data_IF_607704066277
#
_entry.id   IF_607704066277
#
_cell.length_a   1.000
_cell.length_b   1.000
_cell.length_c   1.000
_cell.angle_alpha   90.00
_cell.angle_beta   90.00
_cell.angle_gamma   90.00
#
_symmetry.space_group_name_H-M   'P 1'
#
loop_
_entity.id
_entity.type
_entity.pdbx_description
1 polymer ?
#
# COMPACT_ATOMS: atom_id res chain seq x y z
N UNK A 1 9.91 15.57 27.55
CA UNK A 1 10.34 15.01 26.86
C UNK A 1 8.81 14.18 26.06
N UNK A 2 8.88 14.48 24.94
CA UNK A 2 7.30 14.24 24.18
C UNK A 2 7.58 12.64 24.19
N UNK A 3 6.28 11.87 24.65
CA UNK A 3 6.32 10.11 25.07
C UNK A 3 4.89 10.07 23.78
N UNK A 4 5.31 8.86 22.77
CA UNK A 4 4.42 8.40 22.07
C UNK A 4 4.07 6.95 22.53
N UNK A 5 3.44 6.27 22.30
CA UNK A 5 3.03 5.36 22.56
C UNK A 5 3.36 3.45 21.34
N UNK A 6 3.77 4.14 20.16
CA UNK A 6 4.63 3.40 19.10
C UNK A 6 5.50 4.61 18.10
N UNK A 7 6.33 4.03 18.21
CA UNK A 7 7.61 4.53 16.70
C UNK A 7 7.74 3.81 15.82
N UNK A 8 7.18 4.55 14.63
CA UNK A 8 7.33 3.40 13.46
C UNK A 8 8.60 4.25 12.73
N UNK A 9 9.56 3.27 12.10
CA UNK A 9 10.76 3.57 11.80
C UNK A 9 10.75 3.44 10.46
N UNK A 10 10.17 4.17 9.03
CA UNK A 10 10.41 4.13 7.83
C UNK A 10 8.61 4.25 7.50
N UNK A 11 8.53 5.02 6.64
CA UNK A 11 7.49 5.68 5.99
C UNK A 11 6.71 5.08 4.71
N UNK A 12 7.54 4.09 4.12
CA UNK A 12 7.26 3.25 3.04
C UNK A 12 5.98 2.07 3.45
N UNK A 13 5.90 1.96 2.37
CA UNK A 13 4.53 0.67 2.19
C UNK A 13 4.09 0.11 3.44
N UNK A 14 5.16 -0.73 3.84
CA UNK A 14 4.85 -1.51 5.58
C UNK A 14 4.62 -0.09 6.33
N UNK A 15 5.61 0.29 6.68
CA UNK A 15 5.48 1.70 8.16
C UNK A 15 3.91 2.48 7.74
N UNK A 16 3.50 2.74 6.70
CA UNK A 16 2.15 3.91 6.02
C UNK A 16 1.14 2.74 6.19
N UNK A 17 1.50 1.35 5.97
CA UNK A 17 0.60 0.22 6.34
C UNK A 17 -0.13 0.13 7.65
N UNK A 18 1.10 -0.36 8.54
CA UNK A 18 0.92 -0.27 9.96
C UNK A 18 0.29 0.96 10.55
N UNK A 19 0.55 2.23 9.89
CA UNK A 19 -0.29 3.10 10.72
C UNK A 19 -1.58 2.75 10.12
N UNK A 20 -2.30 2.95 8.88
CA UNK A 20 -3.50 2.89 8.40
C UNK A 20 -4.30 1.10 9.28
N UNK A 21 -3.69 0.51 9.33
CA UNK A 21 -4.38 -0.76 9.90
C UNK A 21 -4.22 -0.20 11.50
N UNK A 22 -3.55 0.65 12.46
CA UNK A 22 -3.59 1.29 13.58
C UNK A 22 -4.78 1.73 13.78
N UNK A 23 -4.59 2.76 12.88
CA UNK A 23 -5.72 4.08 12.85
C UNK A 23 -7.36 3.12 12.38
N UNK A 24 -7.27 2.79 11.46
CA UNK A 24 -8.48 2.32 11.42
C UNK A 24 -8.92 0.39 11.88
N UNK A 25 -8.48 -0.21 12.57
CA UNK A 25 -8.54 -1.04 13.57
C UNK A 25 -8.56 -1.50 14.24
N UNK A 26 -8.04 -0.20 15.53
CA UNK A 26 -7.92 -0.35 16.81
C UNK A 26 -7.39 0.38 17.65
N UNK A 27 -6.69 1.04 17.81
CA UNK A 27 -5.49 1.85 18.90
C UNK A 27 -6.39 3.29 18.43
N UNK A 28 -7.59 4.14 18.88
CA UNK A 28 -7.89 5.49 18.62
C UNK A 28 -7.18 6.59 19.67
N UNK A 29 -6.97 6.06 20.82
CA UNK A 29 -6.41 6.74 21.87
C UNK A 29 -4.86 6.88 21.90
N UNK A 30 -3.64 5.76 21.03
CA UNK A 30 -2.84 5.77 21.15
C UNK A 30 -2.16 6.55 20.36
N UNK A 31 -1.11 7.39 20.66
CA UNK A 31 -0.03 8.23 20.32
C UNK A 31 1.00 7.58 19.25
N UNK A 32 1.32 7.87 18.20
CA UNK A 32 2.00 7.39 17.25
C UNK A 32 3.02 8.41 16.21
N UNK A 33 4.38 8.39 16.35
CA UNK A 33 4.95 8.75 15.89
C UNK A 33 5.79 7.90 14.69
N UNK A 34 6.03 8.88 13.14
CA UNK A 34 6.38 7.87 12.60
C UNK A 34 7.71 8.38 11.98
N UNK A 35 8.72 8.42 11.45
CA UNK A 35 9.78 8.76 11.38
C UNK A 35 10.36 8.50 10.03
N UNK A 36 10.59 9.23 9.26
CA UNK A 36 10.77 8.78 7.62
C UNK A 36 12.03 9.91 7.24
N UNK A 37 13.05 9.09 6.61
CA UNK A 37 14.30 9.90 6.48
C UNK A 37 13.86 10.43 5.03
N UNK A 38 13.00 10.10 4.44
CA UNK A 38 12.73 10.75 2.82
C UNK A 38 11.35 10.73 2.67
N UNK A 39 10.20 11.85 3.04
CA UNK A 39 9.73 11.89 2.96
C UNK A 39 8.84 11.59 1.36
N UNK A 40 9.11 12.24 0.36
CA UNK A 40 9.08 12.15 -0.73
C UNK A 40 9.26 11.04 -1.69
N UNK A 41 10.18 10.05 -1.18
CA UNK A 41 10.03 9.02 -1.85
C UNK A 41 9.27 7.87 -2.12
N UNK A 42 8.25 7.88 -1.11
CA UNK A 42 7.31 7.16 -1.18
C UNK A 42 5.99 7.52 -2.23
N UNK A 43 6.58 8.96 -2.31
CA UNK A 43 5.62 9.78 -3.58
C UNK A 43 5.66 8.87 -4.86
N UNK A 44 6.96 8.31 -5.18
CA UNK A 44 7.78 8.37 -6.43
C UNK A 44 7.46 6.66 -6.80
N UNK A 45 7.06 5.74 -5.52
CA UNK A 45 7.03 4.39 -5.65
C UNK A 45 5.75 3.95 -6.60
N UNK A 46 5.26 3.03 -6.67
CA UNK A 46 4.42 2.06 -7.55
C UNK A 46 4.41 0.46 -7.25
N UNK A 47 3.49 0.43 -6.50
CA UNK A 47 3.59 -1.31 -5.98
C UNK A 47 2.16 -2.13 -6.81
N UNK A 48 2.60 -3.23 -7.27
CA UNK A 48 1.21 -4.16 -7.35
C UNK A 48 1.48 -5.68 -6.41
N UNK A 49 0.12 -6.00 -6.63
CA UNK A 49 -0.20 -7.33 -6.10
C UNK A 49 -1.27 -8.28 -6.47
N UNK A 50 -1.28 -9.23 -6.43
CA UNK A 50 -2.20 -9.76 -6.55
C UNK A 50 -3.43 -9.98 -5.24
N UNK A 51 -4.47 -9.95 -6.05
CA UNK A 51 -5.52 -9.79 -4.57
C UNK A 51 -6.74 -11.13 -5.09
N UNK A 52 -6.91 -11.87 -4.17
CA UNK A 52 -8.06 -13.03 -4.41
C UNK A 52 -9.42 -12.49 -3.66
N UNK A 53 -8.86 -11.35 -2.48
CA UNK A 53 -10.37 -10.91 -1.90
C UNK A 53 -10.35 -9.60 -1.54
N UNK A 54 -11.12 -8.62 -1.48
CA UNK A 54 -11.55 -7.22 -1.79
C UNK A 54 -10.62 -6.89 -0.07
N UNK A 55 -9.50 -5.49 -0.84
CA UNK A 55 -8.99 -5.02 0.54
C UNK A 55 -9.69 -3.31 0.42
N UNK A 56 -9.00 -2.80 1.28
CA UNK A 56 -9.06 -1.57 1.67
C UNK A 56 -8.68 -0.15 0.77
N UNK A 57 -7.22 -0.91 -0.14
CA UNK A 57 -6.49 -0.55 -0.97
C UNK A 57 -7.20 -0.73 -2.49
N UNK A 58 -8.53 -1.08 -2.60
CA UNK A 58 -8.69 -1.64 -3.97
C UNK A 58 -9.48 -0.39 -4.66
N UNK A 59 -10.17 0.41 -3.69
CA UNK A 59 -10.63 2.03 -4.02
C UNK A 59 -9.53 2.93 -5.27
N UNK A 60 -8.19 2.64 -4.55
CA UNK A 60 -7.45 3.26 -4.83
C UNK A 60 -6.45 3.14 -5.33
N UNK A 61 -6.50 1.26 -6.31
CA UNK A 61 -6.03 1.16 -7.19
C UNK A 61 -6.02 2.09 -8.54
N UNK A 62 -4.90 2.22 -9.25
CA UNK A 62 -4.87 3.02 -10.62
C UNK A 62 -5.27 1.92 -11.67
N UNK A 63 -4.91 0.89 -11.82
CA UNK A 63 -5.16 -0.06 -12.46
C UNK A 63 -5.56 -1.67 -11.96
N UNK A 64 -6.32 -2.19 -12.59
CA UNK A 64 -6.35 -3.67 -12.14
C UNK A 64 -6.83 -4.67 -13.20
N UNK A 65 -6.05 -5.63 -13.38
CA UNK A 65 -5.81 -6.39 -14.58
C UNK A 65 -6.70 -8.07 -14.07
N UNK A 66 -7.61 -8.69 -15.50
CA UNK A 66 -7.83 -9.68 -15.07
C UNK A 66 -6.53 -10.87 -15.19
N UNK A 67 -5.59 -10.89 -16.33
CA UNK A 67 -5.34 -11.48 -17.16
C UNK A 67 -3.57 -11.05 -17.28
N UNK A 68 -2.92 -11.50 -17.45
CA UNK A 68 -1.45 -11.01 -17.56
C UNK A 68 -0.46 -12.01 -18.85
N UNK A 69 0.07 -11.03 -19.46
CA UNK A 69 0.90 -11.53 -20.70
C UNK A 69 2.68 -12.04 -19.77
N UNK A 70 2.98 -12.94 -20.01
CA UNK A 70 4.65 -13.41 -19.52
C UNK A 70 4.74 -13.67 -20.82
N UNK A 71 6.17 -13.29 -21.10
CA UNK A 71 6.92 -13.27 -22.14
C UNK A 71 8.77 -12.95 -22.07
N UNK A 72 9.18 -14.52 -22.07
CA UNK A 72 10.51 -15.27 -22.30
C UNK A 72 11.45 -15.19 -23.83
N UNK A 73 12.00 -15.81 -23.51
CA UNK A 73 12.75 -16.72 -24.72
C UNK A 73 12.29 -17.79 -24.98
N UNK A 74 11.49 -18.04 -26.41
CA UNK A 74 10.76 -19.02 -26.71
C UNK A 74 9.20 -19.29 -25.71
N UNK A 75 9.08 -18.35 -24.60
CA UNK A 75 7.64 -18.53 -24.10
C UNK A 75 7.09 -17.24 -24.29
N UNK A 76 6.03 -16.98 -25.00
CA UNK A 76 5.12 -15.77 -24.99
C UNK A 76 3.65 -16.32 -25.16
N UNK A 77 3.09 -16.27 -23.65
CA UNK A 77 1.68 -16.56 -23.01
C UNK A 77 0.66 -15.54 -22.38
N UNK A 78 -0.43 -14.94 -22.32
CA UNK A 78 -1.28 -14.72 -21.74
C UNK A 78 -2.23 -15.64 -20.91
N UNK A 79 -1.69 -15.26 -19.56
CA UNK A 79 -2.13 -16.03 -18.26
C UNK A 79 -3.75 -15.53 -17.39
N UNK A 80 -4.63 -15.79 -17.83
CA UNK A 80 -5.90 -15.59 -16.70
C UNK A 80 -5.19 -16.12 -15.40
N UNK A 81 -6.53 -14.59 -14.71
CA UNK A 81 -5.72 -14.87 -13.74
C UNK A 81 -6.89 -15.52 -12.53
N UNK A 82 -7.83 -16.04 -12.97
CA UNK A 82 -8.39 -16.75 -12.48
C UNK A 82 -9.68 -15.81 -10.93
N UNK A 83 -9.72 -16.18 -9.78
CA UNK A 83 -10.06 -15.48 -8.71
C UNK A 83 -8.94 -14.72 -8.42
N UNK A 84 -7.85 -14.15 -8.88
CA UNK A 84 -6.99 -12.97 -8.60
C UNK A 84 -7.22 -12.17 -9.65
N UNK A 85 -6.50 -11.26 -8.83
CA UNK A 85 -6.59 -9.64 -9.61
C UNK A 85 -5.29 -8.90 -9.43
N UNK A 86 -4.80 -8.86 -10.46
CA UNK A 86 -3.03 -7.54 -9.92
C UNK A 86 -3.69 -6.36 -10.45
N UNK A 87 -3.41 -5.53 -9.50
CA UNK A 87 -3.78 -4.30 -9.18
C UNK A 87 -1.97 -3.43 -9.06
N UNK A 88 -2.48 -2.00 -9.27
CA UNK A 88 -1.34 -1.68 -9.17
C UNK A 88 -1.88 0.20 -8.66
N UNK A 89 -0.69 0.52 -7.60
CA UNK A 89 -1.03 1.42 -6.26
C UNK A 89 -0.25 2.76 -6.61
N UNK A 90 -0.16 3.38 -6.72
CA UNK A 90 0.68 4.67 -7.11
C UNK A 90 0.86 5.13 -5.63
N UNK A 91 2.17 5.21 -5.16
CA UNK A 91 2.50 5.73 -3.89
C UNK A 91 1.85 7.00 -3.35
N UNK A 92 1.73 8.01 -4.13
CA UNK A 92 1.00 9.03 -4.02
C UNK A 92 -0.01 9.29 -3.53
N UNK A 93 -1.36 7.96 -4.41
CA UNK A 93 -2.03 8.05 -3.47
C UNK A 93 -2.56 7.19 -2.38
N UNK A 94 -1.57 6.12 -2.07
CA UNK A 94 -1.51 5.47 -1.08
C UNK A 94 -1.24 6.58 0.48
N UNK A 95 -0.18 7.27 0.07
CA UNK A 95 0.24 8.43 1.25
C UNK A 95 -0.37 8.91 1.57
N UNK A 96 -1.47 9.66 0.27
CA UNK A 96 -2.73 10.25 0.57
C UNK A 96 -3.66 10.19 1.34
N UNK A 97 -4.18 9.18 0.89
CA UNK A 97 -5.03 7.92 2.19
C UNK A 97 -5.08 7.87 3.35
N UNK A 98 -3.62 7.30 3.52
CA UNK A 98 -3.26 7.10 4.73
C UNK A 98 -3.25 8.60 5.96
N UNK A 99 -2.53 9.50 5.19
CA UNK A 99 -2.49 10.68 5.59
C UNK A 99 -3.98 11.60 6.01
N UNK A 100 -4.81 11.00 5.11
CA UNK A 100 -6.12 11.62 5.17
C UNK A 100 -7.16 11.25 6.43
N UNK A 101 -6.96 10.00 6.50
CA UNK A 101 -7.07 8.96 7.83
C UNK A 101 -6.63 9.52 8.72
N UNK A 102 -5.46 10.44 9.31
CA UNK A 102 -4.87 10.72 10.51
C UNK A 102 -5.71 12.04 11.17
N UNK A 103 -6.32 12.69 9.94
CA UNK A 103 -6.75 14.36 10.69
C UNK A 103 -7.85 14.09 10.72
#
# INVERSE_FOLDING_TARGET
MPHYDYLIAGGGAAGLGLVHALVCHGLPDRSILLVERDGESVLQRTWCWLAESPTDFDALAACTWEQVRVTAPGFNQVIPLGRYRLRLLRGQDFSNHVHAGLA
#
